data_IF_218100123027
#
_entry.id   IF_218100123027
#
_cell.length_a   1.000
_cell.length_b   1.000
_cell.length_c   1.000
_cell.angle_alpha   90.00
_cell.angle_beta   90.00
_cell.angle_gamma   90.00
#
_symmetry.space_group_name_H-M   'P 1'
#
loop_
_entity.id
_entity.type
_entity.pdbx_description
1 polymer ?
#
# COMPACT_ATOMS: atom_id res chain seq x y z
N UNK A 1 -20.55 -58.33 -12.34
CA UNK A 1 -21.34 -58.46 -13.63
C UNK A 1 -21.77 -57.29 -14.59
N UNK A 2 -20.93 -56.49 -14.59
CA UNK A 2 -21.13 -56.10 -16.67
C UNK A 2 -21.27 -54.68 -16.48
N UNK A 3 -20.61 -53.99 -16.42
CA UNK A 3 -19.90 -52.96 -16.98
C UNK A 3 -19.81 -53.45 -18.36
N UNK A 4 -20.68 -53.33 -19.52
CA UNK A 4 -20.89 -53.38 -21.16
C UNK A 4 -22.29 -52.85 -21.63
N UNK A 5 -22.47 -51.54 -21.47
CA UNK A 5 -23.87 -51.54 -22.84
C UNK A 5 -24.54 -50.35 -22.75
N UNK A 6 -23.72 -49.25 -22.67
CA UNK A 6 -24.25 -47.68 -23.14
C UNK A 6 -23.05 -46.92 -24.33
N UNK A 7 -22.94 -47.32 -25.30
CA UNK A 7 -21.93 -46.87 -26.32
C UNK A 7 -22.92 -47.17 -27.60
N UNK A 8 -23.78 -46.20 -28.12
CA UNK A 8 -24.41 -45.76 -29.43
C UNK A 8 -25.07 -44.58 -29.17
N UNK A 9 -24.99 -43.37 -29.75
CA UNK A 9 -23.98 -42.91 -30.72
C UNK A 9 -24.39 -41.45 -30.63
N UNK A 10 -23.44 -40.69 -30.54
CA UNK A 10 -23.57 -39.68 -31.50
C UNK A 10 -21.38 -38.81 -31.55
N UNK A 11 -20.92 -39.40 -32.69
CA UNK A 11 -19.96 -38.83 -33.15
C UNK A 11 -20.47 -37.57 -34.34
N UNK A 12 -19.64 -36.44 -33.70
CA UNK A 12 -20.04 -35.47 -34.38
C UNK A 12 -18.88 -34.06 -33.85
N UNK A 13 -17.70 -33.80 -34.72
CA UNK A 13 -16.69 -33.09 -34.59
C UNK A 13 -17.20 -31.64 -35.13
N UNK A 14 -16.75 -30.80 -33.91
CA UNK A 14 -16.45 -29.36 -34.49
C UNK A 14 -15.26 -28.93 -33.68
N UNK A 15 -14.40 -29.13 -34.43
CA UNK A 15 -12.98 -27.80 -34.23
C UNK A 15 -13.75 -26.62 -33.88
N UNK A 16 -13.89 -25.72 -32.86
CA UNK A 16 -13.79 -24.45 -33.63
C UNK A 16 -13.29 -23.34 -31.82
N UNK A 17 -11.64 -22.81 -32.49
CA UNK A 17 -11.72 -22.13 -31.74
C UNK A 17 -11.63 -22.05 -30.45
N UNK A 18 -9.98 -22.18 -29.74
CA UNK A 18 -9.42 -21.28 -28.86
C UNK A 18 -9.78 -19.84 -28.59
N UNK A 19 -10.97 -19.84 -27.64
CA UNK A 19 -11.01 -18.22 -26.94
C UNK A 19 -10.15 -18.20 -25.78
N UNK A 20 -8.99 -17.06 -26.45
CA UNK A 20 -7.80 -16.74 -25.26
C UNK A 20 -9.27 -15.81 -24.28
N UNK A 21 -9.07 -15.54 -22.83
CA UNK A 21 -9.97 -14.43 -22.05
C UNK A 21 -9.10 -13.35 -22.22
N UNK A 22 -9.60 -11.82 -23.35
CA UNK A 22 -8.44 -10.98 -23.08
C UNK A 22 -8.21 -10.68 -21.61
N UNK A 23 -7.26 -10.80 -21.30
CA UNK A 23 -6.26 -10.31 -20.39
C UNK A 23 -6.83 -8.60 -20.25
N UNK A 24 -7.77 -8.20 -19.95
CA UNK A 24 -8.08 -6.46 -19.45
C UNK A 24 -6.62 -5.73 -19.78
N UNK A 25 -5.89 -5.61 -20.84
CA UNK A 25 -4.63 -4.71 -20.58
C UNK A 25 -4.76 -3.54 -19.71
N UNK A 26 -4.09 -3.03 -18.83
CA UNK A 26 -3.69 -2.07 -18.55
C UNK A 26 -3.98 -0.90 -19.33
N UNK A 27 -4.76 0.15 -19.40
CA UNK A 27 -4.53 1.37 -20.35
C UNK A 27 -3.21 1.91 -20.11
N UNK A 28 -2.22 1.19 -21.50
CA UNK A 28 -0.90 1.58 -21.86
C UNK A 28 -1.58 2.99 -22.58
N UNK A 29 -0.30 4.08 -21.86
CA UNK A 29 -0.72 5.60 -23.34
C UNK A 29 -2.04 5.97 -22.68
N UNK A 30 -1.37 6.87 -21.37
CA UNK A 30 -1.73 8.62 -21.45
C UNK A 30 -1.56 9.28 -22.61
N UNK A 31 -2.53 10.09 -23.44
CA UNK A 31 -2.49 10.83 -24.68
C UNK A 31 -0.90 11.56 -24.27
N UNK A 32 -0.60 11.38 -25.04
CA UNK A 32 1.09 12.57 -25.20
C UNK A 32 0.27 13.57 -26.46
N UNK A 33 -0.24 14.57 -25.12
CA UNK A 33 -0.58 15.91 -25.83
C UNK A 33 0.31 17.06 -26.77
N UNK A 34 0.72 17.06 -28.02
CA UNK A 34 1.72 17.22 -29.05
C UNK A 34 1.17 18.97 -28.84
N UNK A 35 1.00 19.79 -27.91
CA UNK A 35 1.12 21.45 -27.70
C UNK A 35 1.80 21.98 -27.20
N UNK A 36 2.06 23.08 -27.14
CA UNK A 36 2.73 23.78 -26.04
C UNK A 36 2.27 23.81 -24.70
N UNK A 37 2.48 23.76 -23.95
CA UNK A 37 1.50 23.37 -22.46
C UNK A 37 1.67 24.90 -22.20
N UNK A 38 0.49 25.44 -21.68
CA UNK A 38 0.42 26.60 -20.99
C UNK A 38 0.91 26.00 -19.96
N UNK A 39 0.92 27.48 -18.70
CA UNK A 39 1.33 26.71 -17.41
C UNK A 39 0.44 26.41 -16.70
N UNK A 40 -1.03 26.45 -16.91
CA UNK A 40 -2.24 25.84 -16.41
C UNK A 40 -2.36 24.52 -16.74
N UNK A 41 -1.74 23.97 -18.15
CA UNK A 41 -2.27 22.73 -18.48
C UNK A 41 -0.34 21.65 -18.06
N UNK A 42 0.34 22.41 -17.48
CA UNK A 42 1.70 21.82 -17.31
C UNK A 42 1.33 21.72 -15.76
N UNK A 43 0.36 22.80 -15.14
CA UNK A 43 0.41 22.27 -13.65
C UNK A 43 -0.87 20.97 -13.29
N UNK A 44 -1.44 21.23 -14.48
CA UNK A 44 -3.32 19.97 -14.15
C UNK A 44 -2.01 18.51 -14.65
N UNK A 45 -1.21 18.66 -15.94
CA UNK A 45 -0.20 17.45 -16.18
C UNK A 45 0.43 17.17 -14.96
N UNK A 46 0.96 17.75 -13.84
CA UNK A 46 2.17 17.05 -13.26
C UNK A 46 1.08 16.99 -11.75
N UNK A 47 0.16 17.80 -11.62
CA UNK A 47 -0.71 16.89 -10.88
C UNK A 47 -1.78 15.86 -11.01
N UNK A 48 -1.90 15.78 -12.05
CA UNK A 48 -2.63 14.41 -12.65
C UNK A 48 -1.77 12.86 -12.20
N UNK A 49 -0.18 13.00 -12.15
CA UNK A 49 0.40 12.62 -12.42
C UNK A 49 1.52 11.99 -10.95
N UNK A 50 1.08 12.81 -10.22
CA UNK A 50 1.90 12.59 -8.63
C UNK A 50 0.96 12.03 -7.61
N UNK A 51 1.60 11.71 -7.01
CA UNK A 51 1.12 10.48 -5.85
C UNK A 51 1.87 10.72 -4.49
N UNK A 52 1.04 11.26 -3.70
CA UNK A 52 2.05 11.45 -2.02
C UNK A 52 2.29 9.92 -1.22
N UNK A 53 3.05 10.08 -0.76
CA UNK A 53 3.19 8.64 0.16
C UNK A 53 3.49 9.06 1.75
N UNK A 54 2.63 8.65 2.45
CA UNK A 54 2.88 9.52 3.89
C UNK A 54 3.75 8.27 4.49
N UNK A 55 4.72 8.23 4.64
CA UNK A 55 5.91 7.07 4.95
C UNK A 55 6.11 6.79 7.32
N UNK A 56 7.18 6.68 7.69
CA UNK A 56 7.83 7.00 8.87
C UNK A 56 8.25 8.26 9.47
N UNK A 57 8.86 8.19 10.23
CA UNK A 57 9.94 9.34 10.89
C UNK A 57 11.27 8.85 10.24
N UNK A 58 12.01 10.24 10.67
CA UNK A 58 13.28 10.32 9.23
C UNK A 58 14.32 8.76 10.12
N UNK A 59 14.80 8.44 8.49
CA UNK A 59 15.90 7.19 8.74
C UNK A 59 14.70 5.87 9.27
N UNK A 60 13.91 6.12 9.90
CA UNK A 60 12.99 4.12 10.12
C UNK A 60 12.65 3.86 8.58
N UNK A 61 11.95 2.74 8.34
CA UNK A 61 12.27 1.47 7.68
C UNK A 61 11.42 2.41 6.04
N UNK A 62 9.97 2.56 6.94
CA UNK A 62 9.07 3.31 6.04
C UNK A 62 9.30 4.63 4.94
N UNK A 63 10.48 5.37 5.83
CA UNK A 63 11.01 6.51 5.16
C UNK A 63 12.10 6.05 4.13
N UNK A 64 12.60 5.04 4.18
CA UNK A 64 13.83 4.69 3.27
C UNK A 64 13.10 3.75 1.94
N UNK A 65 12.54 3.15 2.13
CA UNK A 65 11.47 2.40 1.32
C UNK A 65 10.66 3.50 0.26
N UNK A 66 9.91 4.25 1.23
CA UNK A 66 9.45 5.17 -0.03
C UNK A 66 10.52 6.51 -0.55
N UNK A 67 11.26 6.52 -0.43
CA UNK A 67 12.62 7.10 -0.92
C UNK A 67 13.26 6.09 -1.85
N UNK A 68 12.83 4.73 -1.70
CA UNK A 68 13.14 3.93 -3.08
C UNK A 68 11.96 3.75 -3.93
N UNK A 69 10.92 4.05 -3.51
CA UNK A 69 9.84 4.10 -4.50
C UNK A 69 10.33 5.28 -5.22
N UNK A 70 10.64 6.47 -5.11
CA UNK A 70 10.64 7.99 -5.96
C UNK A 70 11.89 7.76 -6.66
N UNK A 71 12.89 6.60 -5.93
CA UNK A 71 14.11 6.58 -7.04
C UNK A 71 13.64 6.15 -8.06
N UNK A 72 12.74 4.72 -7.78
CA UNK A 72 13.06 3.85 -8.89
C UNK A 72 11.70 3.82 -9.72
N UNK A 73 10.29 4.23 -9.21
CA UNK A 73 9.52 4.31 -10.28
C UNK A 73 9.41 5.71 -10.46
N UNK A 74 9.59 6.52 -10.18
CA UNK A 74 9.21 8.25 -10.70
C UNK A 74 10.32 8.12 -11.92
N UNK A 75 9.36 8.84 -13.01
CA UNK A 75 10.06 8.74 -14.25
C UNK A 75 9.26 9.67 -14.46
N UNK A 76 9.25 11.20 -14.07
CA UNK A 76 9.39 12.47 -13.98
C UNK A 76 7.76 13.11 -14.58
N UNK A 77 7.86 12.36 -15.80
CA UNK A 77 6.97 12.41 -17.06
C UNK A 77 5.42 11.84 -16.67
N UNK A 78 5.47 10.65 -16.61
CA UNK A 78 4.38 9.82 -16.30
C UNK A 78 3.64 9.35 -14.46
N UNK A 79 4.81 9.29 -14.02
CA UNK A 79 4.77 9.04 -12.52
C UNK A 79 5.66 9.84 -11.93
N UNK A 80 5.00 11.15 -10.81
CA UNK A 80 6.09 11.48 -9.71
C UNK A 80 5.54 11.15 -8.46
N UNK A 81 6.55 10.49 -7.38
CA UNK A 81 6.34 9.71 -5.93
C UNK A 81 6.55 11.40 -5.19
N UNK A 82 6.03 11.48 -4.18
CA UNK A 82 6.50 12.93 -3.25
C UNK A 82 6.02 11.67 -1.98
N UNK A 83 7.71 11.24 -1.16
CA UNK A 83 7.52 10.47 0.04
C UNK A 83 7.53 11.22 1.41
N UNK A 84 6.38 11.82 1.73
CA UNK A 84 6.12 12.91 2.99
C UNK A 84 6.75 11.74 4.48
N UNK A 85 7.12 12.77 5.21
CA UNK A 85 7.38 12.17 6.99
C UNK A 85 6.34 12.37 7.41
N UNK A 86 6.28 11.17 7.89
CA UNK A 86 4.70 10.23 8.61
C UNK A 86 5.14 10.10 10.08
N UNK A 87 4.53 9.86 11.50
CA UNK A 87 4.70 9.81 12.74
C UNK A 87 4.09 8.21 12.64
N UNK A 88 4.57 7.54 11.76
CA UNK A 88 4.28 5.83 11.55
C UNK A 88 3.07 5.41 11.11
N UNK A 89 2.62 4.09 11.60
CA UNK A 89 1.48 3.33 10.90
C UNK A 89 0.48 3.45 11.28
N UNK A 90 0.30 3.93 12.81
CA UNK A 90 -0.88 4.52 13.46
C UNK A 90 -1.14 5.65 13.08
N UNK A 91 -0.48 6.92 13.39
CA UNK A 91 -1.08 7.79 12.71
C UNK A 91 -1.44 8.12 11.26
N UNK A 92 -0.16 7.33 10.00
CA UNK A 92 -0.57 7.55 9.02
C UNK A 92 -1.81 6.67 8.96
N UNK A 93 -2.51 5.80 9.12
CA UNK A 93 -3.44 5.50 8.80
C UNK A 93 -5.06 6.86 8.95
N UNK A 94 -4.94 7.43 9.82
CA UNK A 94 -5.70 8.79 9.93
C UNK A 94 -4.83 9.67 8.83
N UNK A 95 -3.75 10.11 8.62
CA UNK A 95 -3.38 11.17 7.61
C UNK A 95 -3.64 10.81 6.26
N UNK A 96 -3.86 9.52 5.89
CA UNK A 96 -4.54 8.76 4.51
C UNK A 96 -5.86 9.07 4.24
N UNK A 97 -6.53 8.81 5.72
CA UNK A 97 -8.48 8.81 5.72
C UNK A 97 -8.86 10.29 5.95
N UNK A 98 -8.13 11.76 6.31
CA UNK A 98 -8.23 13.01 6.73
C UNK A 98 -7.68 13.85 6.11
N UNK A 99 -6.08 13.68 5.90
CA UNK A 99 -4.89 14.77 5.09
C UNK A 99 -5.46 15.02 4.00
N UNK A 100 -5.66 16.05 3.27
CA UNK A 100 -5.81 16.47 1.99
C UNK A 100 -4.31 15.81 1.26
N UNK A 101 -4.53 15.34 -0.16
CA UNK A 101 -2.91 15.53 -0.51
C UNK A 101 -2.00 13.63 0.09
N UNK A 102 -3.02 13.75 0.60
CA UNK A 102 -2.29 11.95 1.51
C UNK A 102 -2.56 10.76 0.43
N UNK A 103 -2.29 10.32 -0.76
CA UNK A 103 -3.09 9.45 -1.48
C UNK A 103 -2.95 7.75 -1.02
N UNK A 104 -1.42 7.12 -0.87
CA UNK A 104 -0.92 6.65 -0.07
C UNK A 104 -0.37 6.60 1.28
N UNK A 105 0.19 5.32 2.21
CA UNK A 105 0.65 5.64 3.08
C UNK A 105 0.85 4.19 3.90
N UNK A 106 2.47 4.20 3.99
CA UNK A 106 2.51 3.05 4.61
C UNK A 106 1.79 2.71 6.23
N UNK A 107 1.05 1.18 6.62
CA UNK A 107 0.09 1.10 7.75
C UNK A 107 0.55 -0.48 8.15
N UNK A 108 -0.19 -0.90 9.30
CA UNK A 108 0.03 -2.19 9.62
C UNK A 108 -1.06 -2.75 9.73
N UNK A 109 -0.82 -3.94 9.33
CA UNK A 109 -2.22 -4.76 9.08
C UNK A 109 -3.53 -4.25 10.82
N UNK A 110 -3.00 -4.52 11.16
CA UNK A 110 -3.29 -3.76 13.13
C UNK A 110 -3.97 -2.65 13.29
N UNK A 111 -3.64 -1.56 12.22
CA UNK A 111 -4.00 -0.11 12.21
C UNK A 111 -5.69 -0.31 11.92
N UNK A 112 -5.97 -0.80 10.76
CA UNK A 112 -7.00 -0.82 10.29
C UNK A 112 -7.84 -1.37 11.65
N UNK A 113 -7.70 -2.14 12.88
CA UNK A 113 -8.31 -2.92 13.54
C UNK A 113 -8.28 -1.57 14.66
N UNK A 114 -7.21 -0.69 15.27
CA UNK A 114 -7.28 0.72 15.55
C UNK A 114 -8.38 1.57 15.44
N UNK A 115 -8.47 2.03 13.69
CA UNK A 115 -9.39 2.85 13.71
C UNK A 115 -11.11 2.28 13.60
N UNK A 116 -11.01 1.46 13.23
CA UNK A 116 -12.21 0.93 14.30
C UNK A 116 -12.97 0.75 15.36
N UNK A 117 -11.73 1.20 16.41
CA UNK A 117 -12.38 1.12 17.77
C UNK A 117 -12.12 2.41 17.82
N UNK A 118 -12.03 3.52 17.16
CA UNK A 118 -12.66 4.76 17.41
C UNK A 118 -14.14 5.19 16.65
N UNK A 119 -14.66 5.24 17.92
CA UNK A 119 -16.26 5.58 17.55
C UNK A 119 -16.44 6.79 16.97
N UNK A 120 -15.64 7.31 16.94
CA UNK A 120 -15.87 9.03 15.88
C UNK A 120 -15.95 8.58 13.96
N UNK A 121 -15.22 7.49 14.08
CA UNK A 121 -14.88 7.29 12.83
C UNK A 121 -16.17 5.79 11.92
N UNK A 122 -16.68 6.20 10.60
CA UNK A 122 -17.57 5.12 10.23
C UNK A 122 -16.69 4.36 9.22
N UNK A 123 -17.05 3.93 8.63
CA UNK A 123 -16.89 3.07 7.34
C UNK A 123 -15.51 2.92 6.62
N UNK A 124 -14.35 2.48 7.65
CA UNK A 124 -13.01 2.53 7.23
C UNK A 124 -12.64 1.37 6.36
N UNK A 125 -13.51 0.82 5.85
CA UNK A 125 -13.58 -0.08 5.09
C UNK A 125 -13.80 0.41 3.70
N UNK A 126 -14.35 1.06 3.71
CA UNK A 126 -14.75 1.73 2.14
C UNK A 126 -13.97 3.18 2.29
N UNK A 127 -12.82 3.46 2.62
CA UNK A 127 -12.09 4.49 2.71
C UNK A 127 -10.61 4.13 2.82
N UNK A 128 -9.91 3.24 3.16
CA UNK A 128 -8.65 2.76 3.29
C UNK A 128 -9.04 1.40 2.67
N UNK A 129 -8.19 1.35 1.13
CA UNK A 129 -8.02 -0.15 0.10
C UNK A 129 -6.43 -0.58 0.69
N UNK A 130 -6.22 -1.96 0.54
CA UNK A 130 -5.02 -2.60 0.73
C UNK A 130 -4.54 -2.30 -0.74
N UNK A 131 -3.55 -2.39 -0.72
CA UNK A 131 -2.62 -2.37 -1.98
C UNK A 131 -1.36 -3.64 -1.97
N UNK A 132 -0.70 -3.79 -1.02
CA UNK A 132 0.30 -5.05 -0.84
C UNK A 132 1.06 -5.05 0.06
N UNK A 133 1.73 -6.07 0.47
CA UNK A 133 2.84 -6.39 1.59
C UNK A 133 3.51 -6.14 1.41
N UNK A 134 4.38 -5.08 1.59
CA UNK A 134 5.80 -4.83 1.49
C UNK A 134 6.88 -5.72 2.15
N UNK A 135 6.32 -5.93 3.24
CA UNK A 135 7.77 -6.31 4.53
C UNK A 135 6.52 -6.96 5.73
N UNK A 136 8.09 -7.38 6.92
CA UNK A 136 6.98 -7.18 8.27
C UNK A 136 7.65 -6.62 8.87
N UNK A 137 7.25 -6.13 9.92
CA UNK A 137 7.90 -5.13 11.28
C UNK A 137 7.91 -6.11 12.12
N UNK A 138 9.05 -6.21 12.70
CA UNK A 138 9.36 -6.87 13.63
C UNK A 138 9.27 -5.74 15.22
N UNK A 139 9.14 -6.54 16.44
CA UNK A 139 8.95 -6.13 17.36
C UNK A 139 10.84 -5.78 17.94
N UNK A 140 11.88 -4.90 18.22
CA UNK A 140 12.60 -4.55 18.68
C UNK A 140 12.88 -4.47 20.02
N UNK A 141 13.35 -4.89 21.26
CA UNK A 141 13.72 -4.60 22.42
C UNK A 141 14.77 -4.52 22.74
N UNK A 142 15.86 -2.96 22.99
CA UNK A 142 16.97 -2.76 23.14
C UNK A 142 16.83 -2.69 24.73
N UNK A 143 17.90 -3.67 25.56
CA UNK A 143 17.62 -3.62 26.62
C UNK A 143 19.22 -3.62 26.97
N UNK A 144 19.89 -3.30 28.02
CA UNK A 144 21.24 -3.37 28.85
C UNK A 144 21.24 -5.14 29.36
N UNK A 145 22.44 -6.04 29.44
CA UNK A 145 22.35 -7.15 29.62
C UNK A 145 21.95 -7.67 30.67
N UNK A 146 21.72 -6.63 31.49
CA UNK A 146 21.24 -7.53 32.95
C UNK A 146 19.85 -7.09 32.79
N UNK A 147 18.94 -6.86 31.45
CA UNK A 147 17.09 -7.65 31.31
C UNK A 147 17.51 -8.44 30.24
N UNK A 148 16.91 -10.07 30.43
CA UNK A 148 16.98 -10.94 29.88
C UNK A 148 15.27 -11.38 29.44
N UNK A 149 14.59 -11.04 30.29
CA UNK A 149 13.48 -11.33 29.98
C UNK A 149 12.44 -10.39 29.86
N UNK A 150 10.91 -10.49 29.48
CA UNK A 150 10.20 -9.24 29.30
C UNK A 150 9.78 -8.43 30.69
N UNK A 151 10.10 -9.86 31.42
CA UNK A 151 9.32 -9.63 33.10
C UNK A 151 10.15 -8.36 33.77
N UNK A 152 11.52 -8.73 33.47
CA UNK A 152 12.82 -8.00 33.67
C UNK A 152 12.72 -6.13 33.68
N UNK A 153 11.75 -6.23 32.78
CA UNK A 153 11.55 -4.72 32.45
C UNK A 153 10.28 -3.61 33.85
N UNK A 154 9.73 -5.06 34.00
CA UNK A 154 8.52 -4.05 35.42
C UNK A 154 9.84 -3.37 36.46
N UNK A 155 8.50 -2.34 36.16
CA UNK A 155 8.92 -0.89 37.42
C UNK A 155 10.55 -0.30 36.97
N UNK A 156 10.79 -0.82 35.62
CA UNK A 156 11.63 0.47 34.82
C UNK A 156 11.46 0.85 34.01
N UNK A 157 12.41 2.17 33.54
CA UNK A 157 11.64 3.51 32.95
C UNK A 157 12.13 3.07 31.49
N UNK A 158 10.79 3.33 30.55
CA UNK A 158 10.70 2.38 29.10
C UNK A 158 10.40 3.45 28.20
N UNK A 159 11.51 3.81 26.67
CA UNK A 159 10.88 4.59 26.13
C UNK A 159 9.89 3.85 25.14
N UNK A 160 8.80 4.54 24.63
CA UNK A 160 8.12 3.53 23.49
C UNK A 160 8.15 4.63 22.20
N UNK A 161 9.13 5.68 22.33
CA UNK A 161 9.22 6.92 20.91
C UNK A 161 8.09 8.02 21.84
N UNK A 162 7.59 8.61 20.05
CA UNK A 162 6.46 9.43 19.91
C UNK A 162 4.95 8.97 20.48
N UNK A 163 3.98 9.97 20.16
CA UNK A 163 2.60 9.65 20.86
C UNK A 163 2.33 9.33 18.91
N UNK A 164 1.31 8.25 18.73
CA UNK A 164 1.15 8.06 17.69
C UNK A 164 2.29 7.19 16.86
N UNK A 165 3.50 6.97 17.23
CA UNK A 165 3.95 5.81 16.79
C UNK A 165 3.80 4.68 17.28
N UNK A 166 3.96 4.08 16.10
CA UNK A 166 3.62 2.36 15.58
C UNK A 166 5.18 1.78 15.81
N UNK A 167 6.34 2.45 16.33
CA UNK A 167 7.49 2.19 16.41
C UNK A 167 7.97 1.49 15.45
N UNK A 168 9.03 2.59 14.68
CA UNK A 168 9.57 1.73 13.21
C UNK A 168 11.18 2.68 13.36
#
# INVERSE_FOLDING_TARGET
MSRLAQYAAFLGIALMACASDPVAGAPDSAPVETGPATEAALGERMNANTVTVVTGTPGGTYFRVGAEFAFVLDDGDRLRILPILGKGAGENAYDIRFLKGVDLGFVRTDTLDQLRQDKRLKNIEQQIHYIAKLFNDEMHIIAPKSVRTISDLAGKRISFDVKGSGTD
#
